data_IF_641990496393
#
_entry.id   IF_641990496393
#
_cell.length_a   1.000
_cell.length_b   1.000
_cell.length_c   1.000
_cell.angle_alpha   90.00
_cell.angle_beta   90.00
_cell.angle_gamma   90.00
#
_symmetry.space_group_name_H-M   'P 1'
#
loop_
_entity.id
_entity.type
_entity.pdbx_description
1 polymer ?
#
# COMPACT_ATOMS: atom_id res chain seq x y z
N UNK A 1 25.54 15.91 -5.76
CA UNK A 1 25.63 14.59 -5.28
C UNK A 1 24.84 13.68 -5.85
N UNK A 2 25.22 12.61 -6.53
CA UNK A 2 25.07 11.42 -7.76
C UNK A 2 23.74 10.46 -7.02
N UNK A 3 23.11 10.56 -8.08
CA UNK A 3 21.81 9.50 -7.54
C UNK A 3 22.59 8.08 -7.40
N UNK A 4 23.85 7.98 -7.24
CA UNK A 4 24.22 6.64 -7.66
C UNK A 4 24.29 6.07 -6.64
N UNK A 5 23.98 5.65 -5.40
CA UNK A 5 23.70 4.82 -4.06
C UNK A 5 22.34 4.81 -4.12
N UNK A 6 21.44 4.74 -4.35
CA UNK A 6 20.08 4.31 -4.13
C UNK A 6 19.80 3.27 -5.08
N UNK A 7 19.35 2.06 -4.49
CA UNK A 7 19.27 0.93 -5.48
C UNK A 7 17.96 0.32 -6.02
N UNK A 8 17.21 1.12 -5.64
CA UNK A 8 15.93 1.63 -6.37
C UNK A 8 16.00 2.40 -7.67
N UNK A 9 17.36 3.57 -8.20
CA UNK A 9 17.22 4.34 -8.97
C UNK A 9 16.23 5.16 -9.38
N UNK A 10 15.52 5.40 -10.53
CA UNK A 10 14.19 6.21 -10.60
C UNK A 10 12.86 5.67 -9.73
N UNK A 11 13.02 4.43 -9.66
CA UNK A 11 11.32 3.27 -9.66
C UNK A 11 10.74 3.89 -8.02
N UNK A 12 11.88 4.42 -6.77
CA UNK A 12 10.65 4.76 -5.99
C UNK A 12 11.93 6.19 -5.40
N UNK A 13 11.02 7.33 -5.10
CA UNK A 13 11.77 8.62 -4.41
C UNK A 13 12.33 8.70 -3.17
N UNK A 14 13.89 8.58 -3.55
CA UNK A 14 14.76 8.27 -1.92
C UNK A 14 14.68 9.58 -1.21
N UNK A 15 14.13 10.50 -1.77
CA UNK A 15 14.21 11.56 -0.93
C UNK A 15 12.62 12.35 -0.29
N UNK A 16 11.83 11.04 -0.40
CA UNK A 16 10.44 11.47 0.06
C UNK A 16 10.43 10.57 1.80
N UNK A 17 9.31 11.88 2.37
CA UNK A 17 9.51 11.28 3.64
C UNK A 17 9.35 10.15 4.27
N UNK A 18 7.99 9.26 3.13
CA UNK A 18 7.32 8.22 3.47
C UNK A 18 8.58 6.99 3.76
N UNK A 19 9.70 7.64 2.88
CA UNK A 19 10.93 6.66 2.93
C UNK A 19 11.95 6.17 4.01
N UNK A 20 11.47 7.07 5.33
CA UNK A 20 11.57 7.18 6.36
C UNK A 20 10.71 6.26 7.07
N UNK A 21 9.51 5.84 6.73
CA UNK A 21 8.28 4.41 7.09
C UNK A 21 9.16 3.06 6.29
N UNK A 22 9.95 3.28 5.66
CA UNK A 22 10.56 2.38 4.18
C UNK A 22 8.66 1.94 3.60
N UNK A 23 8.17 3.18 3.57
CA UNK A 23 6.90 3.09 2.62
C UNK A 23 7.59 3.71 1.20
N UNK A 24 7.44 3.18 -0.22
CA UNK A 24 8.25 3.24 -1.16
C UNK A 24 7.00 4.07 -1.71
N UNK A 25 7.91 5.27 -2.72
CA UNK A 25 6.78 6.07 -3.46
C UNK A 25 6.86 5.79 -4.87
N UNK A 26 6.22 5.71 -5.79
CA UNK A 26 6.52 4.67 -6.38
C UNK A 26 5.07 5.02 -7.79
N UNK A 27 5.69 4.81 -9.59
CA UNK A 27 4.69 5.13 -10.22
C UNK A 27 3.66 3.88 -10.02
N UNK A 28 2.84 3.92 -11.08
CA UNK A 28 1.37 2.88 -10.75
C UNK A 28 1.95 1.73 -11.61
N UNK A 29 3.39 1.21 -12.05
CA UNK A 29 3.68 0.11 -12.69
C UNK A 29 5.16 -0.02 -12.07
N UNK A 30 5.56 -0.09 -10.79
CA UNK A 30 6.73 -0.06 -10.27
C UNK A 30 7.53 -1.24 -10.49
N UNK A 31 8.98 -1.47 -11.42
CA UNK A 31 10.20 -2.38 -11.47
C UNK A 31 10.30 -2.91 -10.15
N UNK A 32 10.32 -3.12 -9.12
CA UNK A 32 10.43 -4.00 -7.86
C UNK A 32 9.15 -4.22 -7.60
N UNK A 33 9.36 -5.34 -6.88
CA UNK A 33 8.13 -5.92 -6.23
C UNK A 33 7.95 -5.47 -4.74
N UNK A 34 7.44 -4.17 -4.49
CA UNK A 34 7.12 -3.94 -3.20
C UNK A 34 5.88 -4.41 -2.35
N UNK A 35 6.07 -4.82 -1.02
CA UNK A 35 5.11 -4.82 -0.57
C UNK A 35 3.95 -4.20 -0.53
N UNK A 36 3.85 -3.07 0.00
CA UNK A 36 3.06 -2.35 -0.20
C UNK A 36 4.04 -0.91 -1.00
N UNK A 37 2.98 0.19 -1.42
CA UNK A 37 3.61 1.39 -2.39
C UNK A 37 2.73 2.56 -1.82
N UNK A 38 3.37 3.37 -1.93
CA UNK A 38 1.99 5.19 -2.36
C UNK A 38 2.24 5.56 -3.68
N UNK A 39 1.53 5.71 -4.29
CA UNK A 39 1.54 6.37 -5.82
C UNK A 39 1.79 7.93 -5.32
N UNK A 40 2.75 7.74 -6.79
CA UNK A 40 3.64 9.64 -6.85
C UNK A 40 2.57 10.33 -7.35
N UNK A 41 1.66 9.97 -7.65
CA UNK A 41 0.75 10.50 -8.61
C UNK A 41 -0.81 10.70 -8.53
N UNK A 42 -0.56 10.60 -6.66
CA UNK A 42 -2.00 10.97 -5.80
C UNK A 42 -1.93 12.11 -5.52
N UNK A 43 -3.57 12.39 -5.56
CA UNK A 43 -3.84 13.87 -5.44
C UNK A 43 -3.91 14.76 -4.31
N UNK A 44 -3.50 13.63 -2.84
CA UNK A 44 -3.09 14.12 -2.04
C UNK A 44 -1.93 13.52 -1.48
N UNK A 45 -1.83 13.97 -0.34
CA UNK A 45 -0.63 13.20 0.70
C UNK A 45 -1.16 12.62 1.87
N UNK A 46 -0.72 11.46 2.16
CA UNK A 46 -0.95 11.12 3.86
C UNK A 46 -1.01 11.75 4.72
N UNK A 47 -1.45 12.09 5.98
CA UNK A 47 -1.23 12.27 7.02
C UNK A 47 -0.40 11.53 7.78
N UNK A 48 -0.18 11.52 9.34
CA UNK A 48 1.24 11.04 9.55
C UNK A 48 0.17 9.58 10.00
N UNK A 49 -0.98 10.12 10.65
CA UNK A 49 -2.20 8.74 11.09
C UNK A 49 -1.89 7.57 9.40
N UNK A 50 -2.03 8.37 8.55
CA UNK A 50 -2.21 7.11 7.27
C UNK A 50 -1.34 6.68 6.79
N UNK A 51 0.08 7.33 7.29
CA UNK A 51 1.27 7.11 6.51
C UNK A 51 1.53 5.93 7.62
N UNK A 52 1.49 6.15 9.03
CA UNK A 52 1.80 4.58 10.05
C UNK A 52 0.77 3.98 10.22
N UNK A 53 -0.49 4.00 9.24
CA UNK A 53 -1.52 2.69 8.46
C UNK A 53 -0.63 2.09 7.42
N UNK A 54 -0.31 2.61 6.80
CA UNK A 54 1.09 2.19 5.32
C UNK A 54 1.97 1.30 5.84
N UNK A 55 2.83 1.78 6.64
CA UNK A 55 4.03 1.25 7.78
C UNK A 55 3.56 0.24 8.14
N UNK A 56 2.52 -0.02 8.87
CA UNK A 56 1.99 -0.98 9.46
C UNK A 56 1.37 -2.21 9.10
N UNK A 57 1.05 -2.06 7.71
CA UNK A 57 0.46 -3.11 6.90
C UNK A 57 1.33 -3.50 6.35
N UNK A 58 2.85 -2.91 5.61
CA UNK A 58 3.79 -3.62 5.19
C UNK A 58 4.74 -4.56 6.35
N UNK A 59 4.50 -4.77 7.73
CA UNK A 59 5.09 -4.78 8.98
C UNK A 59 3.85 -6.27 9.18
N UNK A 60 2.56 -6.06 8.83
CA UNK A 60 1.87 -7.08 9.03
C UNK A 60 2.43 -8.16 7.66
N UNK A 61 2.78 -8.00 6.61
CA UNK A 61 2.87 -8.32 5.50
C UNK A 61 4.35 -10.03 6.04
N UNK A 62 5.02 -8.40 6.51
CA UNK A 62 6.23 -9.08 6.90
C UNK A 62 6.48 -10.43 8.18
N UNK A 63 5.18 -9.71 9.33
CA UNK A 63 5.08 -10.69 10.35
C UNK A 63 4.63 -12.22 10.31
N UNK A 64 3.38 -12.00 8.88
CA UNK A 64 2.60 -13.08 8.32
C UNK A 64 3.56 -14.06 7.22
N UNK A 65 4.33 -13.83 6.21
CA UNK A 65 4.96 -14.13 5.09
C UNK A 65 6.54 -14.63 5.32
N UNK A 66 7.13 -13.84 6.23
CA UNK A 66 8.53 -14.08 5.86
C UNK A 66 8.84 -14.75 7.73
N UNK A 67 9.95 -15.70 7.29
CA UNK A 67 10.56 -16.10 8.94
C UNK A 67 11.11 -14.86 9.22
N UNK A 68 12.47 -15.11 10.10
CA UNK A 68 12.99 -14.13 11.28
C UNK A 68 14.27 -13.93 10.15
N UNK A 69 15.33 -15.21 9.45
CA UNK A 69 16.18 -14.39 8.75
C UNK A 69 15.51 -13.88 7.12
N UNK A 70 14.58 -14.03 7.02
CA UNK A 70 14.20 -13.40 5.83
C UNK A 70 14.02 -11.53 6.43
N UNK A 71 13.23 -11.78 7.42
CA UNK A 71 13.32 -10.58 8.16
C UNK A 71 14.12 -9.81 8.09
N UNK A 72 15.37 -10.23 8.85
CA UNK A 72 17.05 -9.50 8.92
C UNK A 72 17.12 -9.24 7.85
N UNK A 73 17.38 -10.08 6.44
CA UNK A 73 17.68 -9.93 5.30
C UNK A 73 16.78 -8.72 4.68
N UNK A 74 15.76 -8.52 4.79
CA UNK A 74 14.89 -7.05 4.09
C UNK A 74 15.63 -5.60 4.77
N UNK A 75 15.69 -5.99 6.36
CA UNK A 75 16.05 -4.95 6.68
C UNK A 75 17.40 -3.87 6.45
N UNK A 76 18.53 -5.06 5.87
CA UNK A 76 19.42 -4.98 4.80
C UNK A 76 19.41 -3.84 4.07
N UNK A 77 17.69 -3.53 2.96
CA UNK A 77 17.50 -2.85 2.53
C UNK A 77 16.42 -1.37 2.63
N UNK A 78 17.10 -0.50 2.17
CA UNK A 78 15.97 0.69 2.32
C UNK A 78 14.39 0.49 2.84
N UNK A 79 14.04 0.14 1.39
CA UNK A 79 12.58 -0.56 1.24
C UNK A 79 12.54 -1.82 1.35
N UNK A 80 11.04 -2.05 1.75
CA UNK A 80 10.63 -3.78 1.72
C UNK A 80 10.19 -3.85 0.18
N UNK A 81 10.78 -5.32 -0.13
CA UNK A 81 10.19 -5.74 -1.62
C UNK A 81 10.16 -7.72 -1.27
N UNK A 82 9.94 -8.25 -2.82
CA UNK A 82 9.95 -9.43 -2.87
C UNK A 82 8.25 -9.79 -2.71
N UNK A 83 7.25 -9.01 -3.05
CA UNK A 83 5.88 -9.47 -2.95
C UNK A 83 4.73 -9.04 -3.96
N UNK A 84 3.69 -9.71 -4.22
CA UNK A 84 2.59 -8.99 -5.42
C UNK A 84 2.72 -7.25 -4.77
N UNK A 85 2.92 -6.87 -5.53
CA UNK A 85 2.68 -4.98 -4.92
C UNK A 85 1.45 -4.48 -4.66
N UNK A 86 1.21 -3.98 -3.99
CA UNK A 86 -0.22 -3.52 -3.59
C UNK A 86 0.60 -1.97 -3.65
N UNK A 87 -0.05 -0.95 -4.31
CA UNK A 87 -0.40 0.16 -4.59
C UNK A 87 -1.20 1.04 -4.16
N UNK A 88 -1.34 1.98 -3.55
CA UNK A 88 -2.40 2.65 -2.58
C UNK A 88 -2.16 3.75 -3.07
N UNK A 89 -3.34 4.69 -3.53
CA UNK A 89 -3.32 5.53 -4.19
C UNK A 89 -4.62 6.82 -3.30
N UNK A 90 -4.08 7.84 -2.69
CA UNK A 90 -5.20 8.89 -2.02
C UNK A 90 -5.82 9.56 -2.88
N UNK A 91 -7.15 9.93 -3.68
CA UNK A 91 -7.21 10.76 -4.25
C UNK A 91 -8.17 11.91 -3.81
N UNK A 92 -8.28 12.00 -2.37
CA UNK A 92 -8.64 13.65 -1.44
C UNK A 92 -8.46 13.07 0.13
N UNK A 93 -9.28 13.25 0.75
CA UNK A 93 -9.60 13.26 2.22
C UNK A 93 -10.38 11.82 2.35
N UNK A 94 -10.34 11.08 3.06
CA UNK A 94 -11.27 10.05 3.15
C UNK A 94 -11.52 9.84 2.02
N UNK A 95 -10.79 9.15 0.79
CA UNK A 95 -11.12 8.62 -0.62
C UNK A 95 -9.96 8.14 -1.57
N UNK A 96 -9.70 7.06 -0.58
CA UNK A 96 -8.20 5.72 -0.59
C UNK A 96 -9.06 4.77 -2.03
N UNK A 97 -8.05 4.47 -2.67
CA UNK A 97 -8.05 2.97 -3.48
C UNK A 97 -6.65 2.49 -3.67
N UNK A 98 -6.47 0.98 -3.97
CA UNK A 98 -5.13 0.13 -4.14
C UNK A 98 -5.62 -0.29 -5.59
N UNK A 99 -4.29 -0.55 -5.82
CA UNK A 99 -4.47 -1.54 -7.11
C UNK A 99 -3.47 -2.69 -7.15
N UNK A 100 -3.16 -3.71 -7.64
CA UNK A 100 -2.58 -4.78 -7.46
C UNK A 100 -1.57 -4.84 -8.11
N UNK A 101 -0.22 -5.07 -8.77
CA UNK A 101 0.54 -4.67 -9.63
C UNK A 101 0.95 -5.77 -10.40
N UNK A 102 -0.14 -6.41 -11.15
CA UNK A 102 -0.47 -7.72 -11.75
C UNK A 102 -0.88 -7.39 -13.28
N UNK A 103 -0.72 -7.95 -14.30
CA UNK A 103 -1.23 -8.02 -15.31
C UNK A 103 -2.99 -8.12 -15.52
N UNK A 104 -3.35 -8.84 -14.29
CA UNK A 104 -4.97 -9.41 -14.78
C UNK A 104 -5.89 -8.84 -13.98
N UNK A 105 -5.37 -7.75 -12.61
CA UNK A 105 -6.32 -7.58 -11.81
C UNK A 105 -5.47 -6.21 -11.69
N UNK A 106 -4.32 -5.86 -12.21
CA UNK A 106 -3.89 -4.23 -11.92
C UNK A 106 -4.03 -3.32 -13.09
N UNK A 107 -4.75 -3.23 -14.00
CA UNK A 107 -5.26 -1.87 -14.16
C UNK A 107 -6.53 -0.70 -13.49
N UNK A 108 -6.79 -1.70 -12.46
CA UNK A 108 -7.99 -1.18 -12.11
C UNK A 108 -7.84 -0.67 -10.39
N UNK A 109 -8.38 0.54 -10.48
CA UNK A 109 -8.37 0.91 -9.01
C UNK A 109 -9.21 0.01 -8.32
N UNK A 110 -9.49 0.29 -6.90
CA UNK A 110 -10.18 -0.62 -6.05
C UNK A 110 -10.58 0.56 -4.28
N UNK A 111 -12.03 0.92 -4.14
CA UNK A 111 -12.42 1.59 -5.39
C UNK A 111 -11.88 2.45 -6.50
N UNK A 112 -13.23 2.29 -7.70
CA UNK A 112 -12.82 2.99 -8.50
C UNK A 112 -12.21 4.17 -8.49
N UNK A 113 -11.72 4.75 -9.32
CA UNK A 113 -11.15 6.64 -9.30
C UNK A 113 -12.36 7.27 -9.06
N UNK A 114 -12.73 8.64 -8.86
CA UNK A 114 -13.83 9.76 -8.50
C UNK A 114 -14.61 9.54 -9.77
N UNK A 115 -13.89 10.25 -10.94
CA UNK A 115 -14.15 10.25 -12.17
C UNK A 115 -14.99 9.05 -12.71
N UNK A 116 -14.66 7.79 -11.59
CA UNK A 116 -15.21 6.86 -12.81
C UNK A 116 -16.68 6.36 -11.99
N UNK A 117 -16.75 6.67 -10.57
CA UNK A 117 -17.70 5.79 -10.15
C UNK A 117 -18.82 6.18 -10.02
N UNK A 118 -20.24 4.82 -9.93
CA UNK A 118 -21.17 4.79 -10.55
C UNK A 118 -21.41 4.88 -12.44
N UNK A 119 -19.98 5.24 -13.20
CA UNK A 119 -20.03 4.87 -14.37
C UNK A 119 -20.33 3.58 -14.85
N UNK A 120 -20.58 3.20 -15.94
CA UNK A 120 -20.27 1.81 -16.63
C UNK A 120 -19.10 1.05 -16.60
N UNK A 121 -17.78 1.98 -15.88
CA UNK A 121 -16.38 1.43 -16.12
C UNK A 121 -16.23 1.03 -14.41
N UNK A 122 -17.17 0.88 -13.46
CA UNK A 122 -17.02 1.06 -11.99
C UNK A 122 -17.52 -0.01 -11.99
N UNK A 123 -16.82 -1.20 -11.97
CA UNK A 123 -17.24 -2.87 -12.17
C UNK A 123 -17.50 -3.54 -10.67
N UNK A 124 -16.96 -2.95 -9.78
CA UNK A 124 -16.85 -3.17 -8.38
C UNK A 124 -18.04 -2.32 -7.64
N UNK A 125 -18.51 -1.02 -7.73
CA UNK A 125 -19.27 0.09 -7.28
C UNK A 125 -19.51 0.21 -6.42
N UNK A 126 -18.20 0.62 -5.56
CA UNK A 126 -17.68 0.70 -3.90
C UNK A 126 -17.81 2.28 -4.23
N UNK A 127 -18.38 2.42 -3.10
CA UNK A 127 -18.04 3.90 -2.65
C UNK A 127 -16.95 4.38 -2.08
N UNK A 128 -16.27 5.87 -2.22
CA UNK A 128 -15.15 6.24 -1.45
C UNK A 128 -15.16 5.29 -0.21
N UNK A 129 -13.80 5.02 0.43
CA UNK A 129 -13.34 4.45 1.11
C UNK A 129 -11.98 5.46 1.91
N UNK A 130 -12.40 5.04 3.66
CA UNK A 130 -10.81 5.62 3.78
C UNK A 130 -9.91 4.64 3.41
N UNK A 131 -8.36 5.06 3.99
CA UNK A 131 -7.31 3.59 3.78
C UNK A 131 -7.50 2.17 4.76
N UNK A 132 -8.41 2.59 5.96
CA UNK A 132 -8.46 1.21 6.73
C UNK A 132 -8.98 0.52 5.74
N UNK A 133 -10.22 1.08 5.66
CA UNK A 133 -11.62 0.78 4.37
C UNK A 133 -11.21 -0.01 3.57
N UNK A 134 -9.94 0.61 2.55
CA UNK A 134 -9.04 -0.06 1.57
C UNK A 134 -8.24 -1.28 1.92
N UNK A 135 -7.55 -1.08 2.78
CA UNK A 135 -6.41 -2.10 3.46
C UNK A 135 -7.55 -3.44 3.79
N UNK A 136 -8.85 -3.34 4.21
CA UNK A 136 -9.90 -4.35 5.18
C UNK A 136 -9.91 -5.13 3.47
N UNK A 137 -10.44 -4.17 2.23
CA UNK A 137 -10.73 -4.86 1.22
C UNK A 137 -9.72 -5.74 0.79
N UNK A 138 -8.25 -5.09 0.43
CA UNK A 138 -7.05 -6.11 0.07
C UNK A 138 -6.78 -7.03 0.84
N UNK A 139 -7.61 -7.15 2.02
CA UNK A 139 -7.07 -8.39 2.80
C UNK A 139 -8.65 -9.38 2.89
N UNK A 140 -9.44 -8.93 1.84
CA UNK A 140 -10.68 -10.23 1.56
C UNK A 140 -10.35 -11.01 1.23
N UNK A 141 -10.62 -12.19 1.46
CA UNK A 141 -10.88 -13.53 0.30
C UNK A 141 -11.85 -13.82 0.37
N UNK A 142 -13.22 -13.80 -0.80
CA UNK A 142 -14.81 -13.72 -0.26
C UNK A 142 -14.84 -12.73 0.14
N UNK A 143 -15.57 -12.60 1.01
CA UNK A 143 -16.68 -11.61 1.60
C UNK A 143 -16.07 -10.80 2.91
N UNK A 144 -15.39 -11.40 3.44
CA UNK A 144 -14.39 -10.78 5.00
C UNK A 144 -12.97 -10.83 5.31
N UNK A 145 -12.61 -9.51 5.74
CA UNK A 145 -11.33 -9.75 5.64
C UNK A 145 -10.77 -10.95 6.29
N UNK A 146 -9.67 -11.48 6.47
CA UNK A 146 -8.77 -12.21 6.89
C UNK A 146 -8.87 -12.13 8.25
N UNK A 147 -8.84 -13.26 8.94
CA UNK A 147 -8.88 -13.43 10.45
C UNK A 147 -7.43 -12.89 11.24
N UNK A 148 -6.11 -12.76 10.38
CA UNK A 148 -4.93 -12.19 10.58
C UNK A 148 -4.43 -11.24 10.66
N UNK A 149 -5.52 -10.39 10.15
CA UNK A 149 -5.44 -9.19 9.46
C UNK A 149 -6.18 -8.62 10.76
N UNK A 150 -7.67 -8.79 11.04
CA UNK A 150 -8.09 -8.40 12.00
C UNK A 150 -7.66 -8.46 13.29
N UNK A 151 -7.30 -9.64 13.64
CA UNK A 151 -5.67 -9.61 14.71
C UNK A 151 -4.38 -8.38 14.76
N UNK A 152 -4.37 -8.72 13.72
CA UNK A 152 -2.98 -7.61 13.72
C UNK A 152 -3.19 -6.21 14.01
N UNK A 153 -4.82 -5.55 13.38
CA UNK A 153 -5.37 -4.49 13.54
C UNK A 153 -5.95 -4.50 15.69
N UNK A 154 -6.30 -5.58 16.08
CA UNK A 154 -6.92 -5.16 17.01
C UNK A 154 -4.82 -5.06 18.36
N UNK A 155 -4.31 -6.01 17.61
CA UNK A 155 -2.83 -5.67 18.48
C UNK A 155 -2.24 -4.57 18.36
N UNK A 156 -2.45 -3.47 17.15
CA UNK A 156 -1.78 -1.87 16.95
C UNK A 156 -2.96 -1.21 17.00
N UNK A 157 -3.48 -1.30 18.29
CA UNK A 157 -5.20 0.27 18.61
C UNK A 157 -4.81 1.18 18.08
N UNK A 158 -3.33 1.98 18.82
CA UNK A 158 -2.45 3.07 18.39
C UNK A 158 -2.23 3.38 16.92
N UNK A 159 -2.50 2.32 15.94
CA UNK A 159 -2.26 2.76 14.47
C UNK A 159 -3.92 2.44 13.89
N UNK A 160 -4.62 1.50 14.29
CA UNK A 160 -6.13 1.63 13.67
C UNK A 160 -7.22 1.82 15.09
N UNK A 161 -7.47 2.75 15.59
CA UNK A 161 -8.68 2.92 16.52
C UNK A 161 -9.91 2.46 15.94
N UNK A 162 -10.68 1.91 17.57
CA UNK A 162 -12.01 1.25 16.78
C UNK A 162 -13.17 2.49 16.29
#
# INVERSE_FOLDING_TARGET
MSAENWPFGTDADQHDPLTKLRIPVTSTHPKWRYIAAFDRDSGARPTDAEAAMLASYIQEYKARCFNDWYKVKLLKRPLDVDAVTRIFHKWDDDDWSYRVGTWQYGPFWLPAAPRLRGSQRDDASLPAMTLVQVMDCSHTVADEPMQHWLNWKANHPEVFPA
#
